data_IF_020619874353
#
_entry.id   IF_020619874353
#
_cell.length_a   1.000
_cell.length_b   1.000
_cell.length_c   1.000
_cell.angle_alpha   90.00
_cell.angle_beta   90.00
_cell.angle_gamma   90.00
#
_symmetry.space_group_name_H-M   'P 1'
#
loop_
_entity.id
_entity.type
_entity.pdbx_description
1 polymer ?
#
# COMPACT_ATOMS: atom_id res chain seq x y z
N UNK A 1 -48.44 -18.47 23.55
CA UNK A 1 -48.10 -18.56 22.53
C UNK A 1 -47.70 -17.87 21.70
N UNK A 2 -48.13 -16.58 21.88
CA UNK A 2 -47.99 -15.06 20.59
C UNK A 2 -46.59 -14.93 21.14
N UNK A 3 -46.16 -14.60 22.20
CA UNK A 3 -44.14 -14.64 22.43
C UNK A 3 -43.29 -15.46 21.68
N UNK A 4 -43.48 -16.74 21.60
CA UNK A 4 -42.85 -18.20 20.65
C UNK A 4 -42.69 -17.76 19.34
N UNK A 5 -43.78 -17.51 18.66
CA UNK A 5 -44.11 -17.13 17.48
C UNK A 5 -43.68 -15.61 17.43
N UNK A 6 -43.92 -14.99 17.76
CA UNK A 6 -42.90 -13.60 17.56
C UNK A 6 -41.20 -13.51 17.83
N UNK A 7 -40.88 -14.25 18.44
CA UNK A 7 -39.45 -14.61 18.50
C UNK A 7 -39.08 -15.61 17.38
N UNK A 8 -39.75 -16.65 17.40
CA UNK A 8 -39.04 -17.10 15.88
C UNK A 8 -39.69 -16.39 14.48
N UNK A 9 -40.38 -15.59 14.33
CA UNK A 9 -40.34 -14.93 13.29
C UNK A 9 -39.31 -14.20 13.03
N UNK A 10 -38.73 -13.05 14.52
CA UNK A 10 -37.40 -12.49 13.93
C UNK A 10 -36.14 -13.08 13.95
N UNK A 11 -35.91 -14.32 14.38
CA UNK A 11 -35.43 -15.59 14.11
C UNK A 11 -34.90 -15.84 12.84
N UNK A 12 -35.87 -15.71 12.25
CA UNK A 12 -36.22 -15.90 10.31
C UNK A 12 -36.22 -14.83 9.99
N UNK A 13 -36.10 -13.74 10.33
CA UNK A 13 -35.91 -12.45 9.35
C UNK A 13 -34.77 -12.33 9.57
N UNK A 14 -33.61 -12.48 10.83
CA UNK A 14 -32.38 -12.69 10.78
C UNK A 14 -31.56 -13.16 9.82
N UNK A 15 -32.08 -14.95 10.25
CA UNK A 15 -31.41 -15.60 9.48
C UNK A 15 -31.29 -14.94 7.68
N UNK A 16 -32.50 -15.39 7.24
CA UNK A 16 -33.15 -14.64 6.02
C UNK A 16 -32.19 -13.74 5.44
N UNK A 17 -31.95 -12.12 6.36
CA UNK A 17 -31.27 -11.05 6.22
C UNK A 17 -30.14 -11.62 5.65
N UNK A 18 -29.13 -12.31 6.49
CA UNK A 18 -27.52 -12.81 6.56
C UNK A 18 -27.85 -13.81 5.85
N UNK A 19 -28.34 -14.30 5.04
CA UNK A 19 -28.49 -15.33 3.17
C UNK A 19 -28.23 -14.10 2.42
N UNK A 20 -28.84 -12.59 2.29
CA UNK A 20 -28.51 -11.84 1.23
C UNK A 20 -27.36 -10.87 0.93
N UNK A 21 -26.47 -11.57 1.89
CA UNK A 21 -24.44 -10.91 2.15
C UNK A 21 -23.66 -11.84 1.47
N UNK A 22 -23.88 -13.23 1.16
CA UNK A 22 -23.35 -13.85 0.66
C UNK A 22 -23.08 -12.94 -1.05
N UNK A 23 -22.49 -12.57 -1.54
CA UNK A 23 -21.84 -11.97 -2.31
C UNK A 23 -20.70 -12.28 -2.68
N UNK A 24 -20.31 -13.69 -3.32
CA UNK A 24 -19.07 -13.74 -3.92
C UNK A 24 -18.10 -12.84 -4.77
N UNK A 25 -17.69 -12.39 -4.96
CA UNK A 25 -16.75 -11.45 -6.21
C UNK A 25 -16.40 -12.48 -7.10
N UNK A 26 -17.07 -12.74 -8.06
CA UNK A 26 -16.21 -13.69 -9.08
C UNK A 26 -15.15 -13.20 -10.01
N UNK A 27 -14.19 -13.40 -9.58
CA UNK A 27 -12.89 -12.92 -10.47
C UNK A 27 -12.99 -13.73 -11.63
N UNK A 28 -12.99 -13.00 -12.84
CA UNK A 28 -12.60 -13.74 -14.31
C UNK A 28 -11.78 -13.56 -14.50
N UNK A 29 -10.69 -14.51 -14.03
CA UNK A 29 -9.59 -14.78 -14.51
C UNK A 29 -9.23 -14.45 -16.20
N UNK A 30 -8.89 -13.50 -16.92
CA UNK A 30 -8.73 -13.55 -18.51
C UNK A 30 -7.43 -14.48 -18.68
N UNK A 31 -7.49 -15.08 -19.68
CA UNK A 31 -6.54 -16.15 -20.03
C UNK A 31 -5.35 -15.56 -20.66
N UNK A 32 -4.17 -15.65 -19.94
CA UNK A 32 -2.53 -15.35 -20.30
C UNK A 32 -2.55 -15.86 -21.91
N UNK A 33 -2.72 -14.54 -22.46
CA UNK A 33 -1.59 -14.68 -24.00
C UNK A 33 -0.18 -14.12 -23.57
N UNK A 34 0.70 -15.73 -24.13
CA UNK A 34 1.48 -15.41 -24.06
C UNK A 34 1.98 -14.95 -25.45
N UNK A 35 2.47 -13.41 -25.75
CA UNK A 35 3.31 -12.80 -26.43
C UNK A 35 4.41 -12.04 -25.78
N UNK A 36 5.31 -13.29 -25.77
CA UNK A 36 6.66 -12.88 -24.99
C UNK A 36 7.76 -12.10 -25.90
N UNK A 37 6.81 -10.49 -26.03
CA UNK A 37 8.47 -9.88 -26.21
C UNK A 37 9.43 -9.66 -25.29
N UNK A 38 10.43 -10.46 -25.85
CA UNK A 38 11.46 -10.32 -25.22
C UNK A 38 12.06 -8.59 -25.41
N UNK A 39 12.57 -8.12 -24.69
CA UNK A 39 13.06 -6.91 -24.64
C UNK A 39 14.25 -7.24 -23.21
N UNK A 40 15.09 -7.35 -23.47
CA UNK A 40 16.47 -7.64 -22.60
C UNK A 40 16.37 -7.53 -21.23
N UNK A 41 17.01 -8.20 -20.45
CA UNK A 41 16.98 -7.63 -18.79
C UNK A 41 18.47 -6.38 -18.53
N UNK A 42 17.32 -5.43 -18.80
CA UNK A 42 18.50 -4.10 -17.81
C UNK A 42 19.03 -4.69 -17.09
N UNK A 43 20.39 -5.01 -16.98
CA UNK A 43 21.43 -4.85 -15.54
C UNK A 43 20.73 -4.24 -14.48
N UNK A 44 20.13 -4.88 -13.44
CA UNK A 44 20.14 -4.18 -12.29
C UNK A 44 21.41 -3.91 -11.82
N UNK A 45 22.02 -2.85 -12.30
CA UNK A 45 23.32 -2.19 -12.02
C UNK A 45 22.66 -1.42 -10.56
N UNK A 46 22.85 -2.17 -9.33
CA UNK A 46 21.95 -1.47 -8.17
C UNK A 46 23.18 -0.44 -7.58
N UNK A 47 22.45 0.70 -8.28
CA UNK A 47 23.24 1.63 -8.24
C UNK A 47 23.05 2.33 -6.55
N UNK A 48 24.55 2.25 -6.09
CA UNK A 48 23.81 2.41 -4.40
C UNK A 48 23.55 3.90 -4.30
N UNK A 49 22.19 3.87 -4.18
CA UNK A 49 21.21 5.29 -4.00
C UNK A 49 21.73 5.43 -2.29
N UNK A 50 22.54 6.53 -2.28
CA UNK A 50 22.96 6.99 -0.84
C UNK A 50 21.72 7.65 -0.56
N UNK A 51 21.42 7.87 0.41
CA UNK A 51 19.51 8.27 1.35
C UNK A 51 20.20 9.87 1.65
N UNK A 52 19.49 10.79 0.62
CA UNK A 52 19.75 12.17 0.62
C UNK A 52 19.40 11.88 2.32
N UNK A 53 20.23 13.01 2.84
CA UNK A 53 20.48 13.88 4.38
C UNK A 53 19.92 15.24 4.24
N UNK A 54 18.80 15.54 5.36
CA UNK A 54 18.56 16.51 5.28
C UNK A 54 18.13 17.24 6.34
N UNK A 55 18.76 17.80 6.92
CA UNK A 55 18.52 18.47 8.49
C UNK A 55 18.98 17.47 9.40
N UNK A 56 19.68 16.37 9.18
CA UNK A 56 19.25 15.02 10.31
C UNK A 56 18.58 14.14 9.98
N UNK A 57 17.75 14.20 9.06
CA UNK A 57 17.02 13.19 8.32
C UNK A 57 17.69 12.54 7.34
N UNK A 58 17.08 11.15 7.06
CA UNK A 58 17.56 10.56 6.19
C UNK A 58 16.26 10.07 5.12
N UNK A 59 16.48 9.75 3.95
CA UNK A 59 15.63 9.81 2.64
C UNK A 59 15.35 8.53 3.19
N UNK A 60 13.96 7.90 2.34
CA UNK A 60 13.65 6.50 2.05
C UNK A 60 13.38 6.44 0.96
N UNK A 61 14.26 5.16 0.30
CA UNK A 61 14.50 4.95 -1.17
C UNK A 61 13.06 3.65 -1.00
N UNK A 62 12.50 3.24 -2.28
CA UNK A 62 11.37 2.48 -2.39
C UNK A 62 11.98 1.91 -4.02
N UNK A 63 11.41 0.60 -3.88
CA UNK A 63 11.70 0.04 -5.37
C UNK A 63 10.84 0.09 -6.37
N UNK A 64 10.45 -0.19 -7.36
CA UNK A 64 10.11 0.32 -8.57
C UNK A 64 8.50 -0.38 -8.52
N UNK A 65 7.64 0.66 -8.72
CA UNK A 65 5.98 0.48 -8.69
C UNK A 65 5.65 0.25 -7.10
N UNK A 66 6.54 1.20 -6.05
CA UNK A 66 6.19 0.51 -5.05
C UNK A 66 6.27 1.93 -3.72
N UNK A 67 4.96 1.52 -2.89
CA UNK A 67 4.92 2.37 -1.79
C UNK A 67 5.26 1.54 -0.23
N UNK A 68 5.63 0.43 -0.18
CA UNK A 68 5.77 -0.30 0.87
C UNK A 68 7.22 0.05 1.50
N UNK A 69 7.33 0.40 2.87
CA UNK A 69 8.58 0.42 3.28
C UNK A 69 9.16 -0.98 3.65
N UNK A 70 10.88 -1.11 3.13
CA UNK A 70 11.15 -2.08 2.86
C UNK A 70 11.96 -2.99 4.31
N UNK A 71 12.61 -3.86 4.38
CA UNK A 71 13.01 -4.00 6.18
C UNK A 71 14.15 -3.28 6.22
N UNK A 72 15.12 -2.99 5.26
CA UNK A 72 15.78 -2.01 5.43
C UNK A 72 15.69 -0.54 5.58
N UNK A 73 14.81 -0.29 5.21
CA UNK A 73 14.52 1.40 5.44
C UNK A 73 13.80 1.18 6.81
N UNK A 74 13.40 0.26 7.77
CA UNK A 74 12.66 0.67 8.83
C UNK A 74 13.60 1.25 9.87
N UNK A 75 14.99 0.75 9.98
CA UNK A 75 15.93 1.51 10.94
C UNK A 75 16.04 3.09 10.90
N UNK A 76 16.37 2.86 9.68
CA UNK A 76 16.23 4.67 9.28
C UNK A 76 15.36 5.48 9.47
N UNK A 77 14.02 5.04 9.15
CA UNK A 77 12.28 5.28 9.44
C UNK A 77 12.65 5.65 11.07
N UNK A 78 13.17 4.36 11.96
CA UNK A 78 13.31 4.64 13.33
C UNK A 78 13.85 5.95 14.20
N UNK A 79 15.27 5.86 13.66
CA UNK A 79 16.37 7.06 13.75
C UNK A 79 15.49 8.53 13.47
N UNK A 80 15.05 8.57 12.03
CA UNK A 80 14.32 9.76 11.81
C UNK A 80 13.52 10.06 12.81
N UNK A 81 12.30 9.08 13.34
CA UNK A 81 11.59 9.03 14.46
C UNK A 81 11.92 9.68 16.12
N UNK A 82 12.62 9.08 16.04
CA UNK A 82 13.45 9.36 17.55
C UNK A 82 14.58 10.59 17.45
N UNK A 83 14.81 10.95 16.26
CA UNK A 83 15.14 12.62 15.64
C UNK A 83 13.92 13.99 16.22
N UNK A 84 13.21 13.17 15.53
CA UNK A 84 11.82 14.42 15.48
C UNK A 84 11.41 14.40 16.98
N UNK A 85 11.23 13.05 17.73
CA UNK A 85 10.72 13.14 18.81
C UNK A 85 11.73 13.82 19.94
N UNK A 86 13.13 13.76 19.43
CA UNK A 86 14.03 14.88 20.79
C UNK A 86 13.81 16.73 20.15
N UNK A 87 13.34 16.87 18.76
CA UNK A 87 13.29 18.29 18.37
C UNK A 87 12.02 18.32 17.97
N UNK A 88 10.86 18.52 19.55
CA UNK A 88 9.50 18.70 18.65
C UNK A 88 8.91 20.00 18.52
N UNK A 89 9.76 20.97 18.35
CA UNK A 89 9.57 22.11 17.90
C UNK A 89 9.77 22.72 16.58
N UNK A 90 10.11 21.55 15.81
CA UNK A 90 10.48 21.41 14.40
C UNK A 90 9.05 21.28 13.63
N UNK A 91 8.76 21.87 12.50
CA UNK A 91 7.79 21.36 11.54
C UNK A 91 8.32 20.77 10.74
N UNK A 92 8.09 19.74 10.17
CA UNK A 92 8.38 18.92 8.84
C UNK A 92 7.42 19.07 7.36
N UNK A 93 8.20 18.88 6.59
CA UNK A 93 6.95 18.59 5.21
C UNK A 93 7.68 17.06 4.60
N UNK A 94 7.12 16.44 4.70
CA UNK A 94 7.36 14.97 3.73
C UNK A 94 6.95 14.72 2.56
N UNK A 95 7.63 14.81 1.63
CA UNK A 95 7.63 14.81 -0.15
C UNK A 95 7.82 13.63 -0.52
N UNK A 96 6.86 12.65 -1.16
CA UNK A 96 7.18 11.89 -2.10
C UNK A 96 7.28 12.24 -3.69
N UNK A 97 8.51 11.00 -3.92
CA UNK A 97 9.11 11.30 -5.91
C UNK A 97 9.22 10.45 -6.30
N UNK A 98 8.90 10.06 -7.22
CA UNK A 98 8.78 8.74 -8.50
C UNK A 98 9.83 9.26 -9.52
N UNK A 99 10.64 8.17 -10.05
CA UNK A 99 11.50 8.22 -11.65
C UNK A 99 10.22 9.07 -12.30
N UNK A 100 10.92 9.87 -13.82
CA UNK A 100 10.46 9.96 -14.92
C UNK A 100 9.81 8.99 -15.33
N UNK A 101 9.39 7.57 -15.29
CA UNK A 101 8.62 6.68 -15.86
C UNK A 101 7.40 7.10 -15.74
N UNK A 102 6.55 6.68 -16.39
CA UNK A 102 5.20 6.72 -16.71
C UNK A 102 4.54 7.80 -16.82
N UNK A 103 3.36 8.46 -15.91
CA UNK A 103 2.12 9.61 -16.09
C UNK A 103 2.74 10.11 -15.27
N UNK A 104 2.60 11.97 -15.52
CA UNK A 104 2.52 12.53 -14.20
C UNK A 104 1.59 12.15 -13.11
N UNK A 105 0.11 11.64 -13.39
CA UNK A 105 -1.31 11.17 -12.78
C UNK A 105 -0.75 10.17 -11.85
N UNK A 106 0.01 9.47 -12.50
CA UNK A 106 0.34 8.18 -12.00
C UNK A 106 1.56 8.19 -10.73
N UNK A 107 2.31 9.10 -11.18
CA UNK A 107 3.12 8.97 -10.11
C UNK A 107 3.23 10.06 -9.13
N UNK A 108 1.96 10.79 -8.88
CA UNK A 108 1.45 11.88 -8.23
C UNK A 108 0.75 11.00 -7.25
N UNK A 109 -0.16 10.15 -7.81
CA UNK A 109 -0.68 8.97 -6.84
C UNK A 109 0.23 7.41 -6.34
N UNK A 110 0.79 7.94 -6.53
CA UNK A 110 1.77 6.47 -6.16
C UNK A 110 2.84 7.45 -5.44
N UNK A 111 3.32 8.58 -5.16
CA UNK A 111 3.96 9.49 -4.54
C UNK A 111 3.58 10.21 -2.64
#
# INVERSE_FOLDING_TARGET
>A
MKRKITFLGITIAVFLGLVLFSGCAEKKAVVVDDTAEKTAPVDTEKEAVTPTVIGGLQGINFDFDRSNIRADARPIMKDNADFLLQNRNINIIIEGHCDERGTAEYNMALG
#
